data_IF_817093519761
#
_entry.id   IF_817093519761
#
_cell.length_a   1.000
_cell.length_b   1.000
_cell.length_c   1.000
_cell.angle_alpha   90.00
_cell.angle_beta   90.00
_cell.angle_gamma   90.00
#
_symmetry.space_group_name_H-M   'P 1'
#
loop_
_entity.id
_entity.type
_entity.pdbx_description
1 polymer ?
#
# COMPACT_ATOMS: atom_id res chain seq x y z
N UNK A 1 -2.85 4.23 -1.24
CA UNK A 1 -1.73 3.83 -0.07
C UNK A 1 -1.23 5.34 0.35
N UNK A 2 -1.04 5.35 1.94
CA UNK A 2 -0.80 6.80 2.27
C UNK A 2 0.21 6.78 2.85
N UNK A 3 1.74 7.53 2.46
CA UNK A 3 3.10 7.11 2.76
C UNK A 3 3.06 7.36 3.99
N UNK A 4 3.01 8.39 4.70
CA UNK A 4 3.29 8.95 5.80
C UNK A 4 2.39 8.28 7.04
N UNK A 5 1.94 7.04 6.79
CA UNK A 5 0.79 6.12 7.66
C UNK A 5 1.41 4.86 7.03
N UNK A 6 1.72 4.30 6.44
CA UNK A 6 2.40 3.00 5.89
C UNK A 6 0.59 2.22 5.74
N UNK A 7 -0.59 3.01 5.44
CA UNK A 7 -1.87 2.18 5.66
C UNK A 7 -2.05 2.45 4.43
N UNK A 8 -3.68 1.94 3.81
CA UNK A 8 -3.79 1.47 2.28
C UNK A 8 -5.47 1.72 2.90
N UNK A 9 -5.90 3.11 2.87
CA UNK A 9 -6.87 3.85 3.23
C UNK A 9 -8.43 2.96 2.03
N UNK A 10 -8.30 3.27 0.47
CA UNK A 10 -8.87 2.85 0.27
C UNK A 10 -9.37 1.00 0.26
N UNK A 11 -8.63 0.33 1.07
CA UNK A 11 -8.88 -0.97 0.74
C UNK A 11 -9.62 -1.73 1.82
N UNK A 12 -10.02 -0.74 2.83
CA UNK A 12 -11.02 -0.68 3.92
C UNK A 12 -12.00 0.11 3.92
N UNK A 13 -12.05 0.97 3.00
CA UNK A 13 -12.89 1.98 3.12
C UNK A 13 -13.80 1.99 1.79
N UNK A 14 -13.43 1.63 0.91
CA UNK A 14 -13.89 2.11 -0.27
C UNK A 14 -15.19 0.85 -0.65
N UNK A 15 -14.73 -0.51 0.10
CA UNK A 15 -15.66 -1.42 -0.50
C UNK A 15 -16.86 -1.63 0.54
N UNK A 16 -16.76 -0.76 1.69
CA UNK A 16 -17.70 -0.54 2.74
C UNK A 16 -19.04 0.34 1.84
N UNK A 17 -18.40 1.36 1.58
CA UNK A 17 -18.69 2.61 0.59
C UNK A 17 -19.53 1.81 -0.12
N UNK A 18 -18.68 1.29 -0.87
CA UNK A 18 -19.41 0.83 -2.42
C UNK A 18 -21.06 -0.48 -2.03
N UNK A 19 -20.45 -0.93 -1.13
CA UNK A 19 -21.38 -1.97 -0.40
C UNK A 19 -22.79 -1.28 -0.18
N UNK A 20 -22.75 -0.24 0.34
CA UNK A 20 -23.98 0.51 0.40
C UNK A 20 -24.93 0.74 -0.61
N UNK A 21 -24.37 0.76 -1.66
CA UNK A 21 -25.70 0.58 -2.98
C UNK A 21 -25.91 2.30 -3.07
N UNK A 22 -25.07 3.04 -2.87
CA UNK A 22 -25.27 4.26 -3.17
C UNK A 22 -24.59 5.01 -4.12
N UNK A 23 -25.13 6.15 -5.23
CA UNK A 23 -24.66 6.93 -6.28
C UNK A 23 -23.26 6.95 -6.10
N UNK A 24 -21.97 6.89 -6.76
CA UNK A 24 -20.92 7.41 -6.78
C UNK A 24 -20.58 8.62 -6.15
N UNK A 25 -21.25 9.47 -6.66
CA UNK A 25 -20.89 11.25 -6.12
C UNK A 25 -21.09 10.95 -4.66
N UNK A 26 -22.40 10.16 -4.09
CA UNK A 26 -22.66 10.45 -2.93
C UNK A 26 -21.45 9.59 -1.40
N UNK A 27 -20.96 8.89 -2.31
CA UNK A 27 -19.30 8.42 -1.40
C UNK A 27 -18.30 9.39 -1.43
N UNK A 28 -18.38 10.18 -2.24
CA UNK A 28 -16.84 11.08 -2.30
C UNK A 28 -16.96 11.43 -0.95
N UNK A 29 -17.54 12.54 -0.51
CA UNK A 29 -17.38 13.18 1.21
C UNK A 29 -16.96 12.34 2.17
N UNK A 30 -17.85 10.95 1.94
CA UNK A 30 -17.76 10.32 2.97
C UNK A 30 -16.51 9.17 3.17
N UNK A 31 -15.54 9.02 1.54
CA UNK A 31 -14.59 8.57 1.57
C UNK A 31 -14.03 9.37 2.00
N UNK A 32 -13.30 10.70 2.10
CA UNK A 32 -12.68 11.89 2.53
C UNK A 32 -13.00 12.03 3.59
N UNK A 33 -13.75 12.01 4.47
CA UNK A 33 -13.84 11.78 5.86
C UNK A 33 -13.06 10.32 6.63
N UNK A 34 -13.35 9.66 6.01
CA UNK A 34 -13.24 8.02 6.34
C UNK A 34 -11.49 8.36 6.34
N UNK A 35 -11.23 8.50 5.13
CA UNK A 35 -9.35 8.44 4.71
C UNK A 35 -8.97 9.52 5.85
N UNK A 36 -9.63 10.75 5.97
CA UNK A 36 -8.61 11.79 6.96
C UNK A 36 -8.80 10.82 8.52
N UNK A 37 -9.57 10.48 9.31
CA UNK A 37 -9.02 10.20 10.16
C UNK A 37 -8.25 8.64 10.18
N UNK A 38 -8.48 7.86 9.48
CA UNK A 38 -7.95 6.66 9.23
C UNK A 38 -6.38 7.04 8.96
N UNK A 39 -6.10 7.81 8.04
CA UNK A 39 -5.01 8.23 7.50
C UNK A 39 -4.14 9.01 8.95
N UNK A 40 -4.73 10.03 9.58
CA UNK A 40 -4.20 10.73 10.47
C UNK A 40 -3.85 9.80 11.57
N UNK A 41 -4.76 8.83 11.96
CA UNK A 41 -4.24 7.89 13.00
C UNK A 41 -3.23 7.14 12.40
N UNK A 42 -2.94 6.55 11.44
CA UNK A 42 -2.27 6.01 10.69
C UNK A 42 -0.76 6.56 11.04
N UNK A 43 -0.60 7.95 10.45
CA UNK A 43 0.15 8.75 10.76
C UNK A 43 0.97 8.82 12.32
N UNK A 44 0.08 9.49 13.14
CA UNK A 44 0.43 9.31 14.28
C UNK A 44 1.01 8.28 15.19
N UNK A 45 0.90 7.52 14.59
CA UNK A 45 1.39 5.60 15.08
C UNK A 45 2.74 5.62 14.31
N UNK A 46 2.90 5.29 12.92
CA UNK A 46 4.17 4.83 11.98
C UNK A 46 4.95 5.91 12.50
N UNK A 47 6.24 5.41 12.29
CA UNK A 47 6.52 3.55 12.37
C UNK A 47 6.41 3.02 13.16
N UNK A 48 6.47 3.52 14.27
CA UNK A 48 5.76 2.54 15.77
C UNK A 48 5.34 1.32 15.72
N UNK A 49 4.03 1.52 15.20
CA UNK A 49 3.14 0.25 14.64
C UNK A 49 3.71 -0.70 14.13
N UNK A 50 4.06 -0.41 12.78
CA UNK A 50 4.50 -1.28 11.72
C UNK A 50 6.44 -1.92 12.57
N UNK A 51 6.48 -1.26 13.17
CA UNK A 51 8.14 -1.61 14.11
C UNK A 51 7.56 -2.85 15.11
N UNK A 52 6.33 -2.63 15.70
CA UNK A 52 6.01 -3.42 16.68
C UNK A 52 5.21 -4.85 16.05
N UNK A 53 5.16 -4.84 14.58
CA UNK A 53 4.81 -5.99 13.83
C UNK A 53 2.98 -6.10 13.62
N UNK A 54 2.89 -4.82 13.50
CA UNK A 54 1.35 -4.68 12.54
C UNK A 54 0.44 -3.88 11.67
N UNK A 55 0.23 -4.60 11.14
CA UNK A 55 -0.29 -3.60 9.69
C UNK A 55 -1.01 -2.59 9.92
N UNK A 56 -1.25 -1.59 9.52
CA UNK A 56 -1.90 0.16 10.27
C UNK A 56 -3.34 -0.23 9.61
N UNK A 57 -3.26 -0.59 8.28
CA UNK A 57 -4.20 -0.79 7.64
C UNK A 57 -5.45 -1.58 8.32
N UNK A 58 -5.17 -2.77 8.98
CA UNK A 58 -5.45 -3.83 9.75
C UNK A 58 -5.96 -3.18 11.35
N UNK A 59 -5.39 -2.28 11.57
CA UNK A 59 -5.67 -1.44 13.15
C UNK A 59 -6.85 -0.21 12.72
N UNK A 60 -6.29 0.61 11.93
CA UNK A 60 -7.16 1.74 11.60
C UNK A 60 -8.17 1.83 10.42
N UNK A 61 -8.12 1.24 9.66
CA UNK A 61 -8.88 0.78 8.70
C UNK A 61 -10.42 0.35 9.05
N UNK A 62 -10.52 -0.04 10.16
CA UNK A 62 -12.05 -0.21 10.84
C UNK A 62 -12.72 1.17 11.34
N UNK A 63 -11.71 1.60 12.21
CA UNK A 63 -12.25 3.42 12.09
C UNK A 63 -12.49 4.21 11.08
N UNK A 64 -11.76 4.02 10.25
CA UNK A 64 -12.14 5.37 8.72
C UNK A 64 -13.48 4.69 8.09
N UNK A 65 -13.55 3.24 8.27
CA UNK A 65 -14.64 2.28 7.53
C UNK A 65 -16.38 2.76 8.51
N UNK A 66 -16.30 3.07 10.01
CA UNK A 66 -16.80 2.88 10.36
C UNK A 66 -17.58 4.94 10.33
N UNK A 67 -16.63 5.73 10.41
CA UNK A 67 -16.55 6.91 9.95
C UNK A 67 -16.97 7.22 8.78
N UNK A 68 -16.44 6.65 7.95
CA UNK A 68 -17.00 6.73 6.35
C UNK A 68 -18.51 6.13 6.16
N UNK A 69 -19.06 4.81 7.03
CA UNK A 69 -20.46 4.81 6.37
C UNK A 69 -21.32 5.70 7.80
N UNK A 70 -20.73 6.20 8.83
CA UNK A 70 -21.42 6.63 9.71
C UNK A 70 -21.89 8.25 9.08
N UNK A 71 -20.56 9.14 8.17
CA UNK A 71 -21.21 9.77 7.48
C UNK A 71 -22.09 9.63 6.40
N UNK A 72 -21.66 8.88 5.65
CA UNK A 72 -22.65 8.32 4.34
C UNK A 72 -24.64 8.42 5.19
N UNK A 73 -24.22 7.86 6.65
CA UNK A 73 -25.94 7.33 6.27
C UNK A 73 -26.22 8.77 7.40
N UNK A 74 -25.71 9.64 7.48
CA UNK A 74 -25.86 10.85 8.11
C UNK A 74 -26.45 10.71 10.05
N UNK A 75 -25.26 9.66 10.58
CA UNK A 75 -25.38 9.41 11.70
C UNK A 75 -25.29 11.01 12.70
N UNK A 76 -25.94 10.58 14.15
CA UNK A 76 -25.75 11.75 14.84
C UNK A 76 -24.07 11.48 15.80
N UNK A 77 -23.87 12.76 15.82
CA UNK A 77 -22.50 12.43 16.66
C UNK A 77 -22.23 11.21 17.69
N UNK A 78 -23.33 10.86 18.70
CA UNK A 78 -23.36 9.83 19.69
C UNK A 78 -23.20 8.10 18.87
N UNK A 79 -23.92 7.94 17.57
CA UNK A 79 -23.45 7.28 17.00
C UNK A 79 -22.35 7.01 16.51
N UNK A 80 -21.75 7.62 15.82
CA UNK A 80 -20.09 7.99 15.25
C UNK A 80 -19.21 7.89 16.46
N UNK A 81 -19.51 8.53 17.77
CA UNK A 81 -18.48 8.46 18.95
C UNK A 81 -18.24 6.81 19.19
N UNK A 82 -19.56 6.19 19.66
CA UNK A 82 -20.10 4.64 19.89
C UNK A 82 -19.08 3.94 19.01
N UNK A 83 -19.26 3.73 16.99
CA UNK A 83 -18.65 3.43 16.22
C UNK A 83 -17.32 3.19 16.42
N UNK A 84 -16.80 4.73 16.39
CA UNK A 84 -15.19 4.55 16.63
C UNK A 84 -14.96 3.85 17.94
N UNK A 85 -15.28 3.83 19.17
CA UNK A 85 -15.01 2.77 20.14
C UNK A 85 -15.11 1.61 20.04
N UNK A 86 -16.41 1.25 19.56
CA UNK A 86 -16.58 -0.34 19.30
C UNK A 86 -15.50 -0.82 18.27
N UNK A 87 -15.37 -0.44 17.15
CA UNK A 87 -14.32 -1.08 15.96
C UNK A 87 -13.01 -0.62 16.69
N UNK A 88 -12.50 -0.40 17.79
CA UNK A 88 -11.62 -0.33 18.03
C UNK A 88 -11.07 -0.74 19.30
N UNK A 89 -12.10 -1.65 20.13
CA UNK A 89 -12.65 -2.58 20.78
C UNK A 89 -11.73 -3.73 20.56
N UNK A 90 -11.66 -4.47 19.28
CA UNK A 90 -11.19 -5.57 18.84
C UNK A 90 -11.03 -5.80 17.18
N UNK A 91 -9.75 -4.84 17.29
CA UNK A 91 -9.80 -4.68 15.70
C UNK A 91 -9.16 -5.63 15.03
N UNK A 92 -9.30 -6.44 13.88
CA UNK A 92 -8.01 -7.43 13.19
C UNK A 92 -6.73 -6.85 13.25
N UNK A 93 -6.21 -7.62 13.77
CA UNK A 93 -4.75 -8.04 14.01
C UNK A 93 -4.05 -8.66 12.69
N UNK A 94 -3.61 -7.47 11.96
CA UNK A 94 -3.16 -7.80 11.12
C UNK A 94 -1.32 -8.10 11.72
N UNK A 95 -0.36 -9.27 11.71
CA UNK A 95 0.33 -9.23 11.76
C UNK A 95 1.23 -9.25 10.66
N UNK A 96 2.49 -8.46 11.16
CA UNK A 96 3.33 -7.96 9.84
C UNK A 96 4.46 -9.23 8.96
N UNK A 97 4.24 -9.98 10.34
CA UNK A 97 5.33 -11.41 9.72
C UNK A 97 4.38 -12.39 8.52
N UNK A 98 3.02 -12.21 8.40
CA UNK A 98 2.60 -12.70 7.50
C UNK A 98 2.72 -12.23 6.16
N UNK A 99 2.80 -10.79 6.05
CA UNK A 99 3.12 -9.64 5.12
C UNK A 99 4.82 -10.77 4.51
N UNK A 100 5.38 -10.51 5.46
CA UNK A 100 6.97 -11.33 5.19
C UNK A 100 7.00 -12.68 5.02
N UNK A 101 6.05 -13.19 5.55
CA UNK A 101 6.17 -14.83 5.84
C UNK A 101 5.33 -14.84 3.76
N UNK A 102 4.78 -14.18 2.93
CA UNK A 102 4.32 -13.67 1.81
C UNK A 102 3.31 -15.00 1.18
N UNK A 103 2.28 -14.90 2.82
CA UNK A 103 1.12 -16.03 2.68
C UNK A 103 -0.04 -15.28 1.86
N UNK A 104 -0.95 -15.72 1.51
CA UNK A 104 -2.33 -15.25 0.59
C UNK A 104 -3.42 -15.09 1.37
N UNK A 105 -3.19 -15.48 2.51
CA UNK A 105 -3.95 -15.00 4.12
C UNK A 105 -4.36 -13.59 4.20
N UNK A 106 -3.07 -12.69 3.55
CA UNK A 106 -2.98 -11.23 3.76
C UNK A 106 -3.74 -10.19 3.44
N UNK A 107 -4.43 -10.14 2.58
CA UNK A 107 -5.00 -9.36 1.48
C UNK A 107 -6.28 -9.56 2.41
N UNK A 108 -6.94 -10.44 3.30
CA UNK A 108 -7.98 -10.58 4.12
C UNK A 108 -8.20 -9.57 5.02
N UNK A 109 -7.06 -9.23 5.67
CA UNK A 109 -7.30 -7.92 6.18
C UNK A 109 -7.90 -6.79 6.02
N UNK A 110 -7.83 -6.61 4.67
CA UNK A 110 -8.16 -5.06 4.17
C UNK A 110 -9.58 -5.33 4.20
N UNK A 111 -10.67 -6.42 3.96
CA UNK A 111 -11.92 -6.81 3.77
C UNK A 111 -12.78 -7.13 5.05
N UNK A 112 -11.14 -7.73 5.87
CA UNK A 112 -12.00 -7.41 7.85
C UNK A 112 -12.05 -6.31 8.33
N UNK A 113 -11.50 -5.66 7.83
CA UNK A 113 -11.29 -3.79 8.46
C UNK A 113 -12.46 -2.92 7.88
N UNK A 114 -12.99 -3.46 6.27
CA UNK A 114 -14.05 -2.92 6.07
C UNK A 114 -15.43 -3.16 6.75
N UNK A 115 -15.36 -4.80 7.15
CA UNK A 115 -16.71 -5.64 7.43
C UNK A 115 -16.53 -4.74 9.16
N UNK A 116 -15.72 -5.23 10.01
CA UNK A 116 -15.36 -4.18 11.55
C UNK A 116 -16.15 -3.20 11.47
N UNK A 117 -15.66 -1.94 10.25
CA UNK A 117 -15.76 -0.75 10.70
C UNK A 117 -17.85 -0.74 10.41
N UNK A 118 -18.31 -1.64 9.31
CA UNK A 118 -19.67 -1.82 9.15
C UNK A 118 -20.38 -2.54 10.09
N UNK A 119 -19.85 -3.34 10.79
CA UNK A 119 -20.57 -3.88 12.19
C UNK A 119 -20.73 -2.93 13.15
N UNK A 120 -19.66 -2.31 13.40
CA UNK A 120 -19.08 -1.44 14.38
C UNK A 120 -20.63 -0.10 14.37
N UNK A 121 -20.77 0.02 12.94
CA UNK A 121 -21.69 0.92 13.21
C UNK A 121 -23.10 0.41 13.10
N UNK A 122 -23.58 -0.32 13.04
CA UNK A 122 -24.85 -1.77 13.34
C UNK A 122 -25.02 -1.37 14.57
N UNK A 123 -23.96 -2.21 15.83
CA UNK A 123 -23.76 -2.20 16.72
C UNK A 123 -23.88 -1.09 17.62
N UNK A 124 -23.57 0.19 17.49
CA UNK A 124 -23.94 1.43 17.44
C UNK A 124 -24.96 1.70 17.49
N UNK A 125 -25.84 1.27 16.37
CA UNK A 125 -27.51 1.70 15.97
C UNK A 125 -28.32 0.71 16.86
N UNK A 126 -27.70 -0.15 17.22
CA UNK A 126 -27.93 -1.07 18.02
C UNK A 126 -28.23 -1.04 19.62
N UNK A 127 -27.51 -0.22 19.96
CA UNK A 127 -27.26 0.76 21.17
C UNK A 127 -26.15 0.28 22.38
N UNK A 128 -25.25 -0.29 22.05
CA UNK A 128 -23.82 -0.95 21.94
C UNK A 128 -23.21 0.10 22.15
N UNK A 129 -22.41 0.13 23.91
CA UNK A 129 -21.75 1.36 24.06
C UNK A 129 -19.75 1.04 24.51
N UNK A 130 -19.33 1.71 23.48
CA UNK A 130 -17.46 1.50 23.80
C UNK A 130 -17.29 2.18 24.90
N UNK A 131 -15.60 2.29 24.45
CA UNK A 131 -14.90 3.29 25.88
C UNK A 131 -15.59 4.83 25.38
N UNK A 132 -15.47 5.34 26.76
CA UNK A 132 -15.33 6.95 26.58
C UNK A 132 -14.66 7.72 26.28
N UNK A 133 -13.00 6.90 26.31
CA UNK A 133 -12.34 7.41 25.69
C UNK A 133 -11.38 6.44 25.18
N UNK A 134 -11.59 5.98 23.65
CA UNK A 134 -10.94 4.58 23.02
C UNK A 134 -9.47 4.78 22.37
N UNK A 135 -9.16 5.98 22.63
CA UNK A 135 -7.81 6.41 22.10
C UNK A 135 -6.55 7.01 23.59
N UNK A 136 -7.25 6.94 24.43
CA UNK A 136 -6.55 7.64 25.74
C UNK A 136 -7.01 6.73 26.89
N UNK A 137 -5.68 7.35 27.62
CA UNK A 137 -5.87 6.29 29.25
C UNK A 137 -4.64 5.09 29.18
N UNK A 138 -4.85 4.38 30.31
CA UNK A 138 -3.96 3.50 30.71
C UNK A 138 -4.24 2.33 29.62
N UNK A 139 -3.25 1.82 28.86
CA UNK A 139 -3.88 0.28 28.51
C UNK A 139 -4.82 0.32 27.16
N UNK A 140 -4.98 1.78 27.01
CA UNK A 140 -5.21 2.12 25.50
C UNK A 140 -4.22 1.44 24.06
N UNK A 141 -4.54 1.51 23.14
CA UNK A 141 -3.79 1.37 21.58
C UNK A 141 -2.55 1.91 21.45
N UNK A 142 -2.44 3.31 21.67
CA UNK A 142 -1.49 4.36 21.71
C UNK A 142 -0.52 3.61 23.01
N UNK A 143 -1.03 3.80 24.05
CA UNK A 143 -0.44 3.54 25.56
C UNK A 143 0.61 2.10 25.31
N UNK A 144 -0.41 1.32 25.13
CA UNK A 144 0.87 -0.24 24.55
C UNK A 144 1.70 0.06 23.32
N UNK A 145 1.10 0.94 22.62
CA UNK A 145 2.11 1.21 21.28
C UNK A 145 3.26 2.46 22.24
N UNK A 146 2.93 2.75 23.01
CA UNK A 146 4.32 4.15 23.37
C UNK A 146 4.25 4.86 22.36
N UNK A 147 2.74 5.46 21.80
CA UNK A 147 2.30 6.19 21.61
C UNK A 147 1.56 7.45 22.28
N UNK A 148 1.94 9.13 22.29
CA UNK A 148 1.12 9.51 22.75
C UNK A 148 0.56 10.24 21.08
N UNK A 149 -0.80 10.24 21.27
CA UNK A 149 -1.85 11.18 20.30
C UNK A 149 -1.92 12.74 21.04
N UNK A 150 -0.84 13.51 20.09
CA UNK A 150 -1.55 14.72 20.09
C UNK A 150 -2.49 14.66 19.46
N UNK A 151 -3.73 15.09 19.95
CA UNK A 151 -4.93 15.71 19.10
C UNK A 151 -4.89 17.53 18.36
N UNK A 152 -3.91 17.88 19.21
CA UNK A 152 -3.69 19.40 18.92
C UNK A 152 -2.28 19.25 17.90
N UNK A 153 -1.94 18.71 17.43
CA UNK A 153 -0.38 18.70 16.61
C UNK A 153 -0.86 18.43 15.22
N UNK A 154 -0.14 18.91 14.12
CA UNK A 154 -0.35 18.61 12.88
C UNK A 154 -0.66 17.33 12.22
N UNK A 155 -0.20 16.30 13.00
CA UNK A 155 -0.06 15.58 12.65
C UNK A 155 -1.80 14.98 12.49
N UNK A 156 -2.39 15.13 13.38
CA UNK A 156 -4.04 14.71 13.99
C UNK A 156 -4.95 15.95 13.20
N UNK A 157 -4.37 16.86 13.16
CA UNK A 157 -5.28 18.45 12.65
C UNK A 157 -6.24 17.51 12.00
N UNK A 158 -7.41 17.78 11.81
CA UNK A 158 -8.74 17.21 10.60
C UNK A 158 -8.89 18.41 9.60
N UNK A 159 -8.37 18.26 8.88
CA UNK A 159 -8.27 19.77 8.06
C UNK A 159 -8.63 19.10 6.63
N UNK A 160 -8.97 17.49 6.27
CA UNK A 160 -9.23 16.74 4.94
C UNK A 160 -8.12 16.96 4.11
N UNK A 161 -7.20 17.71 4.54
CA UNK A 161 -6.09 17.88 3.15
C UNK A 161 -5.58 15.99 2.93
N UNK A 162 -5.61 15.14 3.90
CA UNK A 162 -4.65 14.05 3.80
C UNK A 162 -5.18 13.03 2.32
N UNK A 163 -6.54 12.68 2.09
CA UNK A 163 -6.61 12.53 0.42
C UNK A 163 -5.90 13.13 -0.54
N UNK A 164 -5.07 14.49 -0.59
CA UNK A 164 -4.19 14.71 -1.41
C UNK A 164 -2.79 14.00 -1.11
N UNK A 165 -2.49 13.41 0.05
CA UNK A 165 -1.28 12.72 -0.31
C UNK A 165 -1.35 11.47 -0.24
N UNK A 166 -2.80 10.82 -0.34
CA UNK A 166 -2.68 9.36 -0.95
C UNK A 166 -2.39 9.11 -2.62
N UNK A 167 -1.61 8.08 -2.38
CA UNK A 167 -1.02 7.96 -3.75
C UNK A 167 -1.56 6.38 -4.21
N UNK A 168 -1.83 6.82 -5.74
CA UNK A 168 -1.88 5.53 -6.93
C UNK A 168 -0.45 4.81 -6.96
N UNK A 169 -0.79 3.29 -6.50
CA UNK A 169 0.32 2.66 -7.13
C UNK A 169 0.50 2.10 -8.41
N UNK A 170 1.24 3.00 -9.19
CA UNK A 170 1.68 2.95 -10.70
C UNK A 170 1.56 1.27 -11.30
N UNK A 171 2.40 0.44 -9.63
CA UNK A 171 2.04 -1.23 -10.24
C UNK A 171 1.70 -1.93 -8.63
N UNK A 172 1.22 -2.86 -9.36
CA UNK A 172 0.95 -4.22 -8.68
C UNK A 172 1.77 -4.53 -7.79
N UNK A 173 1.35 -4.73 -6.51
CA UNK A 173 2.79 -5.58 -5.41
C UNK A 173 2.38 -4.94 -4.33
N UNK A 174 3.49 -5.05 -3.43
CA UNK A 174 3.79 -4.14 -2.21
C UNK A 174 4.68 -3.04 -2.50
N UNK A 175 4.16 -1.78 -1.69
CA UNK A 175 5.03 -0.65 -2.00
C UNK A 175 6.93 -0.63 -1.96
N UNK A 176 7.05 -1.64 -0.79
CA UNK A 176 8.67 -2.13 -0.58
C UNK A 176 9.11 -2.22 -1.93
N UNK A 177 8.41 -3.27 -2.86
CA UNK A 177 8.94 -3.81 -3.91
C UNK A 177 9.07 -2.75 -5.41
N UNK A 178 8.60 -1.24 -4.55
CA UNK A 178 8.49 -0.45 -5.84
C UNK A 178 9.94 0.76 -6.31
N UNK A 179 10.25 0.74 -5.34
CA UNK A 179 11.91 1.47 -5.65
C UNK A 179 12.99 0.21 -6.80
N UNK A 180 12.59 -0.83 -6.14
CA UNK A 180 13.69 -1.59 -7.15
C UNK A 180 13.00 -2.37 -8.37
N UNK A 181 11.41 -2.31 -8.62
CA UNK A 181 10.80 -1.61 -9.68
C UNK A 181 11.25 -1.03 -10.58
N UNK A 182 10.90 0.27 -10.32
CA UNK A 182 11.89 1.72 -10.86
C UNK A 182 13.19 1.44 -11.71
N UNK A 183 14.05 1.01 -10.95
CA UNK A 183 15.33 0.69 -10.96
C UNK A 183 15.83 -0.81 -12.13
N UNK A 184 14.83 -1.55 -12.07
CA UNK A 184 14.64 -2.28 -13.03
C UNK A 184 13.95 -2.02 -14.59
N UNK A 185 12.98 -0.94 -14.64
CA UNK A 185 12.59 -0.08 -15.57
C UNK A 185 13.80 0.60 -16.52
N UNK A 186 14.60 1.24 -15.22
CA UNK A 186 15.88 2.33 -15.88
C UNK A 186 16.41 1.11 -16.24
N UNK A 187 17.01 0.14 -16.03
CA UNK A 187 18.20 -0.93 -16.54
C UNK A 187 17.30 -1.25 -17.67
N UNK A 188 16.50 -1.57 -17.95
CA UNK A 188 15.76 -2.58 -19.06
C UNK A 188 15.05 -0.99 -20.38
N UNK A 189 15.36 0.24 -20.18
CA UNK A 189 15.39 1.13 -21.40
C UNK A 189 16.44 1.54 -21.38
N UNK A 190 17.64 1.21 -20.75
CA UNK A 190 19.17 1.35 -20.81
C UNK A 190 19.60 0.67 -21.85
N UNK A 191 19.05 -0.28 -22.31
CA UNK A 191 19.79 -1.61 -23.25
C UNK A 191 21.10 -1.49 -22.93
N UNK A 192 21.57 -1.42 -21.59
CA UNK A 192 23.23 -1.97 -21.21
C UNK A 192 23.32 -3.19 -20.45
N UNK A 193 22.46 -4.01 -20.34
CA UNK A 193 22.36 -5.07 -19.74
C UNK A 193 21.76 -6.48 -20.78
N UNK A 194 21.99 -7.19 -21.07
CA UNK A 194 21.39 -8.62 -21.46
C UNK A 194 21.41 -9.43 -20.58
N UNK A 195 20.21 -9.84 -20.22
CA UNK A 195 19.64 -10.40 -19.19
C UNK A 195 20.26 -12.06 -19.12
N UNK A 196 20.51 -12.92 -20.19
CA UNK A 196 21.47 -13.98 -20.14
C UNK A 196 23.05 -13.90 -19.61
N UNK A 197 23.37 -12.43 -19.56
CA UNK A 197 24.56 -11.91 -19.30
C UNK A 197 24.88 -11.83 -17.72
N UNK A 198 23.39 -11.64 -16.97
CA UNK A 198 23.98 -11.47 -15.65
C UNK A 198 24.03 -12.25 -14.92
N UNK A 199 25.55 -12.10 -13.95
CA UNK A 199 26.02 -13.12 -12.82
C UNK A 199 24.86 -13.04 -11.99
N UNK A 200 25.13 -11.53 -10.94
CA UNK A 200 24.58 -11.54 -10.02
C UNK A 200 23.64 -9.57 -9.52
N UNK A 201 22.70 -9.71 -9.15
CA UNK A 201 22.06 -8.13 -8.76
C UNK A 201 22.13 -8.21 -7.64
N UNK A 202 22.96 -6.99 -6.92
CA UNK A 202 22.79 -6.64 -5.44
C UNK A 202 21.83 -5.43 -4.83
N UNK A 203 20.63 -5.32 -4.31
CA UNK A 203 19.70 -4.70 -3.33
C UNK A 203 19.97 -3.93 -2.45
N UNK A 204 20.37 -2.95 -2.15
CA UNK A 204 20.29 -2.02 -0.75
C UNK A 204 19.46 -1.58 -0.75
N UNK A 205 18.83 -1.81 0.30
CA UNK A 205 17.74 -0.65 1.03
C UNK A 205 17.59 -0.72 2.32
N UNK A 206 16.47 0.02 2.94
CA UNK A 206 16.12 0.03 4.31
C UNK A 206 15.29 -1.67 5.18
N UNK A 207 15.83 -1.39 6.38
CA UNK A 207 15.36 -2.65 6.84
C UNK A 207 14.13 -3.34 7.08
N UNK A 208 13.30 -2.58 6.86
CA UNK A 208 11.79 -3.17 6.64
C UNK A 208 11.44 -4.01 5.38
N UNK A 209 12.11 -3.72 4.08
CA UNK A 209 12.03 -3.96 3.20
C UNK A 209 12.94 -5.37 3.24
N UNK A 210 13.99 -5.65 3.57
CA UNK A 210 14.80 -6.85 3.90
C UNK A 210 13.72 -8.00 4.31
N UNK A 211 12.38 -8.02 4.98
CA UNK A 211 11.35 -9.16 4.67
C UNK A 211 11.03 -9.02 3.87
N UNK A 212 10.87 -8.71 2.27
CA UNK A 212 10.93 -9.00 0.98
C UNK A 212 11.70 -9.75 0.35
N UNK A 213 12.47 -10.41 0.53
CA UNK A 213 14.09 -10.34 -0.38
C UNK A 213 13.69 -12.31 -0.46
N UNK A 214 12.49 -12.69 -0.15
CA UNK A 214 12.45 -14.23 -0.66
C UNK A 214 12.17 -14.60 -2.10
N UNK A 215 13.03 -15.36 -2.47
CA UNK A 215 12.38 -15.81 -3.94
C UNK A 215 11.16 -16.62 -3.68
N UNK A 216 10.02 -16.54 -4.47
CA UNK A 216 8.98 -17.46 -4.41
C UNK A 216 9.33 -19.02 -5.23
N UNK A 217 8.86 -19.75 -4.78
CA UNK A 217 9.29 -21.44 -5.39
C UNK A 217 8.02 -21.69 -6.53
N UNK A 218 8.05 -22.52 -7.50
CA UNK A 218 7.73 -22.86 -8.49
C UNK A 218 5.99 -23.45 -7.94
N UNK A 219 5.77 -23.60 -6.81
CA UNK A 219 4.52 -23.94 -5.77
C UNK A 219 3.79 -22.34 -5.19
N UNK A 220 4.43 -21.35 -5.16
CA UNK A 220 4.07 -20.69 -3.97
C UNK A 220 2.81 -19.78 -4.96
N UNK A 221 2.06 -19.31 -4.37
CA UNK A 221 0.77 -18.60 -4.87
C UNK A 221 0.93 -16.64 -5.17
N UNK A 222 0.17 -16.69 -6.41
CA UNK A 222 0.58 -15.39 -6.81
C UNK A 222 1.00 -14.18 -5.98
N UNK A 223 0.20 -14.03 -4.77
CA UNK A 223 0.60 -13.26 -3.76
C UNK A 223 1.72 -13.44 -3.35
N UNK A 224 2.32 -14.30 -3.65
CA UNK A 224 3.58 -14.28 -2.71
C UNK A 224 5.18 -13.36 -3.70
N UNK A 225 4.58 -13.92 -5.19
CA UNK A 225 5.42 -13.19 -6.33
C UNK A 225 5.35 -11.65 -6.29
N UNK A 226 4.09 -10.93 -5.67
CA UNK A 226 3.65 -9.41 -5.22
C UNK A 226 4.48 -9.40 -4.28
N UNK A 227 4.88 -9.70 -3.35
CA UNK A 227 5.52 -9.52 -1.86
C UNK A 227 7.06 -9.74 -1.99
N UNK A 228 7.76 -9.95 -3.26
CA UNK A 228 8.99 -10.27 -3.20
C UNK A 228 9.87 -9.64 -4.10
N UNK A 229 10.65 -8.65 -3.33
CA UNK A 229 11.40 -7.87 -4.28
C UNK A 229 12.03 -8.58 -5.40
N UNK A 230 13.20 -9.64 -5.24
CA UNK A 230 13.69 -9.85 -6.50
C UNK A 230 12.61 -10.47 -7.46
N UNK A 231 11.21 -11.41 -6.96
CA UNK A 231 10.56 -11.68 -8.84
C UNK A 231 9.85 -9.93 -8.84
N UNK A 232 9.66 -9.12 -8.06
CA UNK A 232 9.13 -8.06 -8.71
C UNK A 232 10.55 -7.05 -9.82
N UNK A 233 11.56 -6.99 -9.31
CA UNK A 233 12.93 -6.12 -9.62
C UNK A 233 12.85 -7.18 -11.60
N UNK A 234 12.92 -8.90 -11.00
CA UNK A 234 13.06 -9.49 -12.01
C UNK A 234 12.11 -9.43 -13.13
N UNK A 235 10.64 -9.34 -13.04
CA UNK A 235 9.83 -9.24 -13.61
C UNK A 235 9.33 -8.10 -14.39
N UNK A 236 9.53 -6.80 -13.85
CA UNK A 236 10.20 -5.38 -14.64
C UNK A 236 11.47 -5.41 -15.21
N UNK A 237 12.35 -5.71 -15.05
CA UNK A 237 14.17 -6.13 -15.80
C UNK A 237 13.22 -6.63 -17.55
N UNK A 238 12.59 -7.84 -17.15
CA UNK A 238 12.37 -8.62 -18.42
C UNK A 238 11.23 -8.70 -19.27
N UNK A 239 9.75 -7.97 -18.51
CA UNK A 239 9.06 -7.50 -19.65
C UNK A 239 8.77 -5.89 -19.58
N UNK A 240 9.12 -5.13 -18.88
CA UNK A 240 8.88 -3.27 -18.71
C UNK A 240 7.84 -3.15 -17.45
N UNK A 241 7.41 -3.86 -17.37
CA UNK A 241 5.89 -3.69 -16.04
C UNK A 241 5.23 -5.18 -16.03
N UNK A 242 5.01 -5.21 -14.86
CA UNK A 242 4.13 -6.46 -14.13
C UNK A 242 2.32 -5.66 -14.34
N UNK A 243 1.74 -6.46 -15.40
CA UNK A 243 0.24 -6.25 -15.71
C UNK A 243 -0.57 -7.38 -14.89
N UNK A 244 -1.87 -7.42 -14.80
CA UNK A 244 -2.40 -8.35 -14.73
C UNK A 244 -2.49 -9.77 -15.65
N UNK A 245 -2.14 -9.38 -17.09
CA UNK A 245 -2.25 -10.32 -17.75
C UNK A 245 -0.72 -11.23 -17.22
N UNK A 246 0.35 -10.63 -17.25
CA UNK A 246 1.26 -11.45 -16.59
C UNK A 246 0.84 -12.14 -15.34
N UNK A 247 0.39 -11.68 -14.44
CA UNK A 247 -0.11 -12.18 -12.63
C UNK A 247 -1.36 -13.34 -13.00
N UNK A 248 -1.58 -13.44 -14.14
CA UNK A 248 -2.87 -14.85 -14.18
C UNK A 248 -2.49 -15.92 -14.97
N UNK A 249 -1.11 -15.98 -16.19
CA UNK A 249 -0.87 -17.46 -16.76
C UNK A 249 0.51 -17.24 -16.49
N UNK A 250 1.37 -15.76 -16.42
CA UNK A 250 2.86 -15.65 -16.76
C UNK A 250 3.58 -15.71 -15.10
N UNK A 251 2.92 -15.54 -14.15
CA UNK A 251 3.55 -15.20 -12.89
C UNK A 251 5.03 -16.11 -12.36
N UNK A 252 5.11 -17.50 -12.42
CA UNK A 252 5.51 -18.57 -12.81
C UNK A 252 6.43 -18.88 -14.40
N UNK A 253 6.53 -17.89 -14.67
CA UNK A 253 7.57 -17.76 -16.03
C UNK A 253 9.07 -17.87 -15.74
N UNK A 254 9.56 -19.34 -15.93
CA UNK A 254 10.79 -19.86 -15.76
C UNK A 254 11.93 -18.43 -15.51
N UNK A 255 12.06 -17.82 -16.60
CA UNK A 255 12.91 -16.83 -16.74
C UNK A 255 12.98 -15.82 -15.43
N UNK A 256 11.75 -15.57 -15.14
CA UNK A 256 11.75 -14.49 -13.52
C UNK A 256 12.07 -15.32 -12.34
N UNK A 257 11.74 -16.20 -12.61
CA UNK A 257 12.27 -17.20 -11.26
C UNK A 257 14.09 -17.58 -11.35
N UNK A 258 14.46 -17.89 -12.65
CA UNK A 258 15.68 -17.77 -12.65
C UNK A 258 16.63 -16.48 -12.38
N UNK A 259 16.30 -15.20 -12.97
CA UNK A 259 16.76 -14.12 -12.93
C UNK A 259 16.44 -13.77 -11.07
N UNK A 260 15.27 -14.15 -10.45
CA UNK A 260 14.98 -13.94 -9.19
C UNK A 260 15.77 -14.20 -8.43
N UNK A 261 16.18 -15.70 -8.46
CA UNK A 261 17.76 -16.10 -7.78
C UNK A 261 19.13 -15.36 -8.31
N UNK A 262 19.04 -14.68 -8.33
CA UNK A 262 20.81 -14.10 -8.82
C UNK A 262 20.59 -12.87 -8.20
N UNK A 263 19.30 -12.24 -7.49
CA UNK A 263 18.92 -10.85 -6.49
C UNK A 263 19.32 -11.25 -5.05
N UNK A 264 20.32 -11.18 -4.39
CA UNK A 264 20.77 -10.69 -3.20
C UNK A 264 20.01 -9.12 -2.31
N UNK A 265 19.40 -9.31 -1.31
CA UNK A 265 18.47 -8.01 -0.59
C UNK A 265 19.86 -8.16 0.55
N UNK A 266 20.12 -6.73 0.84
CA UNK A 266 21.20 -6.04 1.73
C UNK A 266 20.21 -4.87 2.70
N UNK A 267 21.08 -4.46 3.65
CA UNK A 267 20.87 -3.36 4.31
C UNK A 267 21.45 -2.31 4.01
N UNK A 268 20.96 -1.03 3.45
CA UNK A 268 21.93 0.33 3.46
C UNK A 268 21.36 0.58 4.90
N UNK A 269 22.60 1.81 5.74
CA UNK A 269 22.58 2.36 6.65
C UNK A 269 22.50 3.89 5.94
N UNK A 270 22.51 4.42 4.94
CA UNK A 270 21.75 5.64 4.22
C UNK A 270 20.05 5.22 4.08
N UNK A 271 19.82 4.54 3.72
CA UNK A 271 18.43 3.65 2.91
C UNK A 271 17.58 3.88 4.61
N UNK A 272 17.80 3.00 5.56
CA UNK A 272 17.37 3.24 6.73
C UNK A 272 17.35 4.52 7.75
N UNK A 273 18.14 5.09 7.56
CA UNK A 273 18.43 6.85 7.82
C UNK A 273 16.72 7.74 7.25
N UNK A 274 16.58 7.37 5.94
CA UNK A 274 15.63 8.44 5.22
C UNK A 274 13.90 7.69 5.35
N UNK A 275 14.47 6.63 5.77
CA UNK A 275 12.88 5.65 6.56
C UNK A 275 12.20 5.94 7.74
N UNK A 276 11.37 6.42 7.77
CA UNK A 276 10.15 6.27 6.45
C UNK A 276 9.51 6.98 5.13
N UNK A 277 10.38 8.07 5.50
CA UNK A 277 10.23 9.98 4.71
C UNK A 277 10.27 9.68 3.24
N UNK A 278 11.46 8.82 2.89
CA UNK A 278 11.29 8.20 1.89
C UNK A 278 11.75 6.85 1.79
N UNK A 279 11.68 5.81 0.40
CA UNK A 279 12.09 4.75 0.25
C UNK A 279 13.20 4.70 -0.54
N UNK A 280 14.50 4.28 -0.84
CA UNK A 280 15.52 4.40 -1.00
C UNK A 280 16.25 2.84 -1.42
N UNK A 281 16.06 2.79 -2.46
CA UNK A 281 16.91 1.30 -2.80
C UNK A 281 18.19 1.62 -3.87
N UNK A 282 19.26 0.92 -3.78
CA UNK A 282 20.15 0.91 -4.74
C UNK A 282 20.23 -0.41 -5.73
N UNK A 283 20.58 -0.76 -6.50
CA UNK A 283 21.21 -1.87 -7.72
C UNK A 283 22.32 -2.08 -8.43
N UNK A 284 22.98 -2.82 -7.73
CA UNK A 284 24.26 -3.29 -8.73
C UNK A 284 24.33 -4.62 -9.30
N UNK A 285 24.00 -4.54 -10.82
CA UNK A 285 24.08 -5.39 -11.52
C UNK A 285 25.66 -5.65 -12.24
N UNK A 286 26.15 -7.40 -11.85
CA UNK A 286 27.36 -8.03 -12.41
C UNK A 286 26.88 -8.51 -13.73
N UNK A 287 27.36 -8.16 -14.54
CA UNK A 287 27.02 -8.63 -16.59
C UNK A 287 28.53 -9.57 -16.80
N UNK A 288 28.50 -10.37 -17.23
CA UNK A 288 29.48 -11.10 -17.90
C UNK A 288 30.33 -10.36 -18.75
N UNK A 289 31.64 -10.12 -18.76
CA UNK A 289 32.10 -9.62 -19.41
C UNK A 289 32.47 -8.00 -19.20
N UNK A 290 31.94 -7.48 -18.45
CA UNK A 290 32.13 -6.22 -18.20
C UNK A 290 33.12 -6.43 -16.37
N UNK A 291 33.83 -5.51 -16.43
CA UNK A 291 34.96 -5.26 -15.07
C UNK A 291 34.36 -4.66 -13.96
N UNK A 292 33.40 -3.91 -14.31
CA UNK A 292 32.47 -3.09 -13.12
C UNK A 292 31.02 -3.60 -13.63
N UNK A 293 30.86 -3.82 -11.76
CA UNK A 293 29.26 -3.34 -12.04
C UNK A 293 28.42 -2.45 -12.50
N UNK A 294 27.65 -2.52 -13.01
CA UNK A 294 26.15 -1.00 -13.06
C UNK A 294 25.41 -0.94 -11.95
N UNK A 295 25.92 0.27 -11.82
CA UNK A 295 25.14 0.48 -10.45
C UNK A 295 23.83 2.00 -10.97
N UNK A 296 22.81 1.95 -9.98
CA UNK A 296 21.94 2.56 -10.05
C UNK A 296 20.97 2.97 -9.10
N UNK A 297 20.55 3.73 -8.09
CA UNK A 297 20.00 4.58 -6.96
C UNK A 297 18.57 5.24 -7.58
N UNK A 298 17.49 4.65 -6.75
CA UNK A 298 16.42 5.54 -6.57
C UNK A 298 15.95 5.77 -5.51
N UNK A 299 15.29 7.18 -5.62
CA UNK A 299 14.64 7.79 -4.02
C UNK A 299 13.13 8.15 -4.56
N UNK A 300 12.51 7.49 -3.90
CA UNK A 300 11.03 8.04 -3.50
C UNK A 300 10.35 7.91 -2.23
N UNK A 301 10.26 9.78 -2.57
CA UNK A 301 9.94 10.34 -1.10
C UNK A 301 8.28 10.46 -1.85
N UNK A 302 8.00 10.97 -0.70
CA UNK A 302 6.70 10.99 0.53
C UNK A 302 6.32 12.81 0.20
N UNK A 303 6.47 13.62 -0.78
CA UNK A 303 6.34 15.06 -0.74
C UNK A 303 4.94 15.75 -0.69
N UNK A 304 4.70 16.09 -0.03
CA UNK A 304 3.40 16.56 0.74
C UNK A 304 2.72 17.94 -1.24
N UNK A 305 3.46 18.29 -1.61
CA UNK A 305 3.09 18.86 -2.47
C UNK A 305 2.87 19.17 -4.03
N UNK A 306 3.52 18.39 -4.49
CA UNK A 306 3.21 17.98 -5.82
C UNK A 306 2.49 16.94 -6.70
N UNK A 307 2.26 15.87 -6.25
CA UNK A 307 1.59 14.51 -6.49
C UNK A 307 0.49 13.86 -5.97
N UNK A 308 -1.08 14.16 -6.39
CA UNK A 308 -1.99 13.54 -5.56
C UNK A 308 -2.51 12.07 -6.32
N UNK A 309 -1.26 11.91 -7.49
CA UNK A 309 -1.44 10.40 -7.78
C UNK A 309 0.01 9.06 -7.91
N UNK A 310 1.21 9.72 -7.25
CA UNK A 310 2.29 8.81 -7.27
C UNK A 310 3.41 9.84 -6.40
N UNK A 311 4.23 8.94 -5.44
CA UNK A 311 5.19 9.60 -5.10
C UNK A 311 6.22 10.00 -5.86
N UNK A 312 7.54 10.93 -5.76
CA UNK A 312 8.28 11.49 -6.58
C UNK A 312 9.39 10.52 -6.57
N UNK A 313 9.28 10.22 -8.18
CA UNK A 313 10.59 9.06 -7.95
C UNK A 313 11.57 9.73 -9.28
N UNK A 314 12.80 9.43 -9.34
CA UNK A 314 13.84 9.47 -9.87
C UNK A 314 13.56 9.39 -11.82
N UNK A 315 12.89 7.76 -11.30
CA UNK A 315 12.82 7.18 -12.75
C UNK A 315 11.72 6.76 -12.93
N UNK A 316 10.39 7.32 -12.73
CA UNK A 316 9.06 7.20 -12.93
C UNK A 316 8.14 8.33 -12.60
N UNK A 317 7.89 9.17 -14.06
CA UNK A 317 7.55 10.66 -13.85
C UNK A 317 6.15 10.54 -13.10
N UNK A 318 5.41 11.57 -12.88
CA UNK A 318 4.56 11.58 -12.27
C UNK A 318 3.03 11.20 -13.03
N UNK A 319 2.31 10.54 -12.07
CA UNK A 319 1.24 9.63 -12.43
C UNK A 319 -0.01 10.37 -12.40
N UNK A 320 -0.58 10.54 -13.40
CA UNK A 320 -1.58 11.37 -13.89
C UNK A 320 -2.66 10.98 -13.95
N UNK A 321 -3.66 11.76 -14.38
CA UNK A 321 -5.21 11.29 -14.95
C UNK A 321 -4.88 10.64 -16.28
N UNK A 322 -4.43 11.01 -16.82
CA UNK A 322 -4.25 9.95 -18.19
C UNK A 322 -3.21 8.90 -17.72
N UNK A 323 -2.57 8.82 -17.00
CA UNK A 323 -1.89 7.65 -16.90
C UNK A 323 -2.47 6.68 -16.18
N UNK A 324 -3.78 7.44 -14.89
CA UNK A 324 -4.47 6.17 -13.92
C UNK A 324 -5.52 5.70 -14.88
N UNK A 325 -6.12 6.50 -16.34
CA UNK A 325 -7.13 6.11 -16.98
C UNK A 325 -6.33 5.24 -17.82
N UNK A 326 -5.19 5.07 -17.86
CA UNK A 326 -4.40 4.09 -19.44
C UNK A 326 -3.92 3.02 -18.19
N UNK A 327 -4.00 3.18 -17.43
CA UNK A 327 -3.58 1.86 -16.08
C UNK A 327 -5.18 1.37 -15.78
N UNK A 328 -6.08 1.79 -15.82
CA UNK A 328 -7.66 1.75 -15.74
C UNK A 328 -8.01 0.88 -16.81
N UNK A 329 -7.61 1.51 -17.86
CA UNK A 329 -8.05 0.29 -19.15
C UNK A 329 -7.35 -0.71 -19.04
N UNK A 330 -6.20 -0.80 -18.44
CA UNK A 330 -5.20 -2.10 -19.07
C UNK A 330 -5.41 -3.30 -18.08
N UNK A 331 -5.90 -2.80 -16.77
CA UNK A 331 -6.79 -3.66 -15.80
C UNK A 331 -7.83 -4.13 -16.25
N UNK A 332 -8.87 -3.73 -17.20
CA UNK A 332 -9.94 -4.18 -17.70
C UNK A 332 -10.03 -5.10 -18.98
N UNK A 333 -8.76 -4.95 -19.69
CA UNK A 333 -9.00 -5.66 -21.13
C UNK A 333 -8.80 -7.13 -19.80
N UNK A 334 -9.63 -7.28 -20.87
CA UNK A 334 -10.17 -8.97 -21.26
C UNK A 334 -11.06 -9.39 -19.84
N UNK A 335 -11.40 -8.94 -18.80
CA UNK A 335 -12.18 -8.81 -17.85
C UNK A 335 -13.27 -8.30 -17.91
N UNK A 336 -13.49 -7.22 -18.51
CA UNK A 336 -14.98 -6.61 -18.70
C UNK A 336 -14.52 -5.97 -20.42
N UNK A 337 -15.93 -6.30 -20.84
CA UNK A 337 -15.94 -5.48 -22.32
C UNK A 337 -15.41 -3.87 -22.35
N UNK A 338 -14.86 -4.00 -23.59
CA UNK A 338 -13.97 -2.08 -23.95
C UNK A 338 -15.25 -1.60 -23.73
N UNK A 339 -16.69 -2.10 -24.40
CA UNK A 339 -18.03 -0.52 -24.17
C UNK A 339 -17.89 -0.37 -22.68
N UNK A 340 -18.32 -1.16 -21.66
CA UNK A 340 -17.94 -1.45 -19.97
C UNK A 340 -17.08 -0.44 -19.40
N UNK A 341 -15.92 -0.77 -20.23
CA UNK A 341 -14.66 0.15 -19.68
C UNK A 341 -14.65 1.68 -20.13
N UNK A 342 -15.19 1.94 -21.40
CA UNK A 342 -15.26 3.15 -21.79
C UNK A 342 -16.47 3.64 -20.94
N UNK A 343 -17.26 3.46 -21.32
CA UNK A 343 -18.57 3.79 -19.88
C UNK A 343 -18.17 4.12 -18.63
N UNK A 344 -17.05 3.12 -18.17
CA UNK A 344 -16.59 3.47 -16.57
C UNK A 344 -15.88 4.45 -16.44
N UNK A 345 -14.84 4.74 -17.58
CA UNK A 345 -14.01 5.90 -17.74
C UNK A 345 -14.96 7.30 -17.93
N UNK A 346 -16.14 7.26 -18.42
CA UNK A 346 -16.42 8.76 -19.02
C UNK A 346 -17.70 8.54 -17.58
N UNK A 347 -17.77 8.10 -16.87
CA UNK A 347 -18.51 8.67 -15.54
C UNK A 347 -17.61 9.23 -14.57
N UNK A 348 -16.45 9.34 -14.74
CA UNK A 348 -15.28 10.23 -13.93
C UNK A 348 -14.66 10.81 -14.94
N UNK A 349 -14.75 11.26 -15.86
CA UNK A 349 -14.59 12.54 -16.90
C UNK A 349 -15.34 13.95 -17.15
#
# INVERSE_FOLDING_TARGET
GYGNGGNHPSSSILPGLLASGNALNDLVLPMIVGYEISNRLSAATHPRLTRTGFTPTAIWGPVGSAVALCKLAEEPYSCIRQAVAISLFCPPIGLFSYLQEMVSAVPQHHGWAARFGSDAVHLSRAGLNGSDNPLGGQKSLPDLLGVELNFGSPSIELDGETIKTVYTKREIGCRHCHPSAALARALKKSRQVEIEAIESVDISTYKVALGFSKVPDERQELYACLMSIPWIFSANLIFGEVTPHLLTDRFRHPEILRLAKKVQIYESSDAEAHYPLSLNSEVSVKVLGLRESLKLAEVMSYSSESDLFAPESLFDPAFGADELTSKFKKNCAGVISEKDTHSLVNLYS
#
